data_IF_244565178839
#
_entry.id   IF_244565178839
#
_cell.length_a   1.000
_cell.length_b   1.000
_cell.length_c   1.000
_cell.angle_alpha   90.00
_cell.angle_beta   90.00
_cell.angle_gamma   90.00
#
_symmetry.space_group_name_H-M   'P 1'
#
loop_
_entity.id
_entity.type
_entity.pdbx_description
1 polymer ?
#
# COMPACT_ATOMS: atom_id res chain seq x y z
N UNK A 1 3.89 -53.51 5.10
CA UNK A 1 3.63 -52.69 4.18
C UNK A 1 2.66 -51.53 3.93
N UNK A 2 1.18 -51.93 4.24
CA UNK A 2 -0.12 -50.99 4.49
C UNK A 2 -0.26 -50.07 5.32
N UNK A 3 0.23 -50.24 6.24
CA UNK A 3 0.76 -49.21 7.69
C UNK A 3 1.95 -48.56 7.98
N UNK A 4 2.53 -48.76 6.85
CA UNK A 4 3.94 -47.74 6.97
C UNK A 4 3.47 -46.55 5.70
N UNK A 5 2.62 -47.28 4.64
CA UNK A 5 2.53 -46.32 3.65
C UNK A 5 1.25 -45.06 4.14
N UNK A 6 0.55 -45.80 5.16
CA UNK A 6 -0.97 -44.86 5.91
C UNK A 6 0.36 -43.89 6.62
N UNK A 7 1.15 -44.36 7.30
CA UNK A 7 1.63 -42.96 8.79
C UNK A 7 2.63 -42.15 7.67
N UNK A 8 3.21 -42.90 5.99
CA UNK A 8 3.52 -41.61 5.55
C UNK A 8 2.90 -40.80 4.69
N UNK A 9 1.71 -40.95 4.52
CA UNK A 9 0.09 -40.19 4.01
C UNK A 9 0.00 -39.13 5.19
N UNK A 10 -0.03 -39.84 6.24
CA UNK A 10 -0.86 -38.85 7.07
C UNK A 10 0.24 -37.32 7.43
N UNK A 11 2.10 -38.14 7.39
CA UNK A 11 3.19 -37.28 7.89
C UNK A 11 3.61 -36.27 6.51
N UNK A 12 2.60 -36.67 5.76
CA UNK A 12 3.08 -35.42 4.32
C UNK A 12 1.44 -34.40 4.21
N UNK A 13 0.48 -34.98 4.71
CA UNK A 13 -0.38 -34.35 5.24
C UNK A 13 -0.29 -33.46 5.85
N UNK A 14 0.08 -33.93 7.35
CA UNK A 14 0.39 -32.83 8.88
C UNK A 14 1.74 -32.02 8.38
N UNK A 15 2.55 -32.15 7.57
CA UNK A 15 3.60 -31.41 7.06
C UNK A 15 3.16 -30.10 5.99
N UNK A 16 2.26 -30.87 4.90
CA UNK A 16 1.41 -29.83 3.91
C UNK A 16 0.67 -28.57 5.06
N UNK A 17 0.18 -28.73 5.81
CA UNK A 17 -0.65 -28.42 6.45
C UNK A 17 -0.64 -27.67 7.04
N UNK A 18 0.87 -27.80 7.97
CA UNK A 18 2.18 -27.09 8.42
C UNK A 18 2.95 -26.26 7.62
N UNK A 19 2.69 -26.18 6.56
CA UNK A 19 3.50 -25.40 5.60
C UNK A 19 2.54 -23.97 4.98
N UNK A 20 1.58 -24.14 4.76
CA UNK A 20 -0.16 -23.58 4.52
C UNK A 20 0.21 -22.54 5.93
N UNK A 21 -0.03 -22.85 6.91
CA UNK A 21 -0.14 -22.29 8.06
C UNK A 21 0.68 -21.30 8.20
N UNK A 22 2.43 -21.54 7.86
CA UNK A 22 3.46 -21.04 8.24
C UNK A 22 3.50 -19.80 7.21
N UNK A 23 3.61 -20.18 5.61
CA UNK A 23 3.19 -19.24 4.73
C UNK A 23 1.94 -18.30 5.05
N UNK A 24 1.01 -18.54 5.28
CA UNK A 24 -0.33 -17.35 5.62
C UNK A 24 0.56 -16.78 6.74
N UNK A 25 0.98 -17.03 7.93
CA UNK A 25 1.37 -16.28 9.15
C UNK A 25 2.65 -15.28 8.46
N UNK A 26 3.53 -15.43 8.00
CA UNK A 26 4.39 -14.94 7.27
C UNK A 26 4.46 -13.35 6.42
N UNK A 27 3.16 -13.67 5.56
CA UNK A 27 2.46 -12.83 4.37
C UNK A 27 1.70 -12.03 5.38
N UNK A 28 1.26 -11.91 6.61
CA UNK A 28 0.41 -11.63 7.44
C UNK A 28 1.29 -10.00 7.60
N UNK A 29 2.60 -10.32 8.20
CA UNK A 29 3.67 -9.22 8.42
C UNK A 29 4.73 -9.20 7.63
N UNK A 30 4.19 -9.02 6.43
CA UNK A 30 4.63 -7.36 5.32
C UNK A 30 4.10 -6.78 5.07
N UNK A 31 2.59 -7.06 5.74
CA UNK A 31 1.50 -5.78 5.31
C UNK A 31 2.14 -4.47 6.26
N UNK A 32 2.68 -3.69 5.60
CA UNK A 32 2.94 -2.27 6.09
C UNK A 32 1.20 -1.40 7.23
N UNK A 33 1.64 -1.87 8.13
CA UNK A 33 0.28 -1.35 9.68
C UNK A 33 0.02 0.33 8.51
N UNK A 34 -0.92 0.61 7.95
CA UNK A 34 -1.12 1.79 7.69
C UNK A 34 -2.59 2.17 8.67
N UNK A 35 -2.29 2.71 9.35
CA UNK A 35 -3.46 3.38 10.70
C UNK A 35 -4.35 3.97 9.64
N UNK A 36 -5.45 2.85 9.60
CA UNK A 36 -6.61 3.51 8.34
C UNK A 36 -7.46 4.46 9.06
N UNK A 37 -7.16 5.84 9.32
CA UNK A 37 -7.93 6.38 9.73
C UNK A 37 -9.05 6.91 8.99
N UNK A 38 -10.46 6.84 9.00
CA UNK A 38 -11.59 7.47 8.35
C UNK A 38 -11.30 8.87 8.23
N UNK A 39 -11.50 9.78 7.32
CA UNK A 39 -10.79 11.29 7.30
C UNK A 39 -11.68 11.86 6.06
N UNK A 40 -12.60 12.78 7.14
CA UNK A 40 -14.21 13.59 6.90
C UNK A 40 -13.47 14.53 6.59
N UNK A 41 -13.65 15.77 5.49
CA UNK A 41 -13.15 16.91 5.41
C UNK A 41 -14.24 17.54 3.83
N UNK A 42 -14.49 18.61 4.35
CA UNK A 42 -14.81 18.92 3.20
C UNK A 42 -14.84 19.65 1.67
N UNK A 43 -15.46 19.97 1.09
CA UNK A 43 -15.02 20.46 -0.61
C UNK A 43 -14.64 21.62 -0.18
N UNK A 44 -13.51 22.22 -1.51
CA UNK A 44 -12.91 23.14 -0.78
C UNK A 44 -11.58 22.85 -0.10
N UNK A 45 -11.77 22.10 1.09
CA UNK A 45 -10.48 21.83 1.81
C UNK A 45 -8.94 21.66 1.66
N UNK A 46 -8.00 21.31 1.84
CA UNK A 46 -6.81 20.50 1.83
C UNK A 46 -6.71 19.66 2.75
N UNK A 47 -6.18 18.76 2.30
CA UNK A 47 -5.52 17.27 2.95
C UNK A 47 -4.31 17.01 2.98
N UNK A 48 -3.28 16.47 3.87
CA UNK A 48 -1.96 15.84 3.67
C UNK A 48 -2.49 14.74 4.25
N UNK A 49 -2.28 13.88 3.52
CA UNK A 49 -1.99 12.05 4.03
C UNK A 49 -0.92 11.93 4.44
N UNK A 50 -0.69 11.49 5.28
CA UNK A 50 0.81 10.87 5.91
C UNK A 50 1.66 9.33 5.44
N UNK A 51 2.35 9.43 5.28
CA UNK A 51 3.08 8.30 4.49
C UNK A 51 4.40 8.71 4.90
N UNK A 52 4.95 7.68 5.96
CA UNK A 52 6.51 7.76 5.97
C UNK A 52 6.82 6.44 6.08
N UNK A 53 8.17 6.14 5.81
CA UNK A 53 9.16 5.05 5.04
C UNK A 53 10.38 4.88 6.07
N UNK A 54 10.94 3.34 5.81
CA UNK A 54 12.36 3.28 6.44
C UNK A 54 13.50 3.45 5.55
N UNK A 55 14.52 3.78 5.63
CA UNK A 55 15.69 4.15 4.50
C UNK A 55 16.12 2.64 3.87
N UNK A 56 15.44 1.89 3.94
CA UNK A 56 15.72 0.59 3.18
C UNK A 56 14.93 0.46 1.70
N UNK A 57 13.51 1.63 1.81
CA UNK A 57 12.55 1.61 0.85
C UNK A 57 13.50 2.09 -0.27
N UNK A 58 13.71 1.50 -1.47
CA UNK A 58 14.25 2.49 -2.60
C UNK A 58 13.16 3.03 -3.85
N UNK A 59 12.00 3.01 -3.52
CA UNK A 59 10.84 2.95 -4.37
C UNK A 59 9.61 3.44 -3.72
N UNK A 60 8.82 4.40 -3.24
CA UNK A 60 7.07 4.51 -2.86
C UNK A 60 6.21 4.83 -3.98
N UNK A 61 5.49 4.40 -3.40
CA UNK A 61 4.23 4.61 -4.16
C UNK A 61 2.89 5.31 -3.80
N UNK A 62 2.22 5.98 -4.27
CA UNK A 62 0.67 6.23 -3.99
C UNK A 62 -0.32 5.69 -4.83
N UNK A 63 -1.16 5.32 -4.37
CA UNK A 63 -2.34 4.79 -5.17
C UNK A 63 -3.67 5.36 -4.68
N UNK A 64 -4.60 5.51 -5.56
CA UNK A 64 -6.04 5.56 -5.09
C UNK A 64 -6.77 4.30 -5.30
N UNK A 65 -7.42 4.26 -4.80
CA UNK A 65 -8.62 2.99 -5.23
C UNK A 65 -10.39 3.68 -4.61
N UNK A 66 -10.60 3.59 -5.67
CA UNK A 66 -12.21 3.62 -5.38
C UNK A 66 -13.24 2.61 -5.82
N UNK A 67 -14.12 2.81 -4.68
CA UNK A 67 -14.95 1.64 -4.57
C UNK A 67 -15.31 1.06 -5.80
N UNK A 68 -15.07 0.33 -5.97
CA UNK A 68 -15.75 -0.89 -7.77
C UNK A 68 -15.08 -0.50 -9.21
N UNK A 69 -13.41 0.39 -8.71
CA UNK A 69 -12.32 0.20 -9.79
C UNK A 69 -11.32 -0.13 -8.97
N UNK A 70 -10.31 -0.11 -9.91
CA UNK A 70 -8.84 -0.93 -10.01
C UNK A 70 -8.40 -0.03 -9.28
N UNK A 71 -7.52 0.29 -8.39
CA UNK A 71 -6.64 0.84 -8.06
C UNK A 71 -5.85 1.30 -9.03
N UNK A 72 -5.42 3.07 -9.01
CA UNK A 72 -4.82 3.63 -10.05
C UNK A 72 -3.95 4.56 -9.66
N UNK A 73 -2.80 4.27 -9.82
CA UNK A 73 -1.46 4.95 -9.65
C UNK A 73 -1.09 6.76 -9.51
N UNK A 74 -1.43 6.93 -8.73
CA UNK A 74 -0.94 8.60 -8.34
C UNK A 74 0.44 8.73 -8.77
N UNK A 75 1.32 8.45 -7.84
CA UNK A 75 2.94 8.89 -7.90
C UNK A 75 3.95 7.91 -7.70
N UNK A 76 5.28 7.87 -8.35
CA UNK A 76 6.54 7.11 -7.99
C UNK A 76 7.48 8.33 -7.46
N UNK A 77 8.16 7.87 -6.28
CA UNK A 77 8.79 8.63 -5.59
C UNK A 77 10.31 7.40 -5.72
N UNK A 78 11.69 7.50 -5.84
CA UNK A 78 13.09 7.13 -5.96
C UNK A 78 13.75 7.85 -4.80
N UNK A 79 13.52 6.94 -3.56
CA UNK A 79 14.36 7.70 -2.72
C UNK A 79 15.60 7.44 -2.94
N UNK A 80 16.45 6.67 -3.96
CA UNK A 80 17.92 7.20 -3.44
C UNK A 80 18.17 8.83 -4.46
N UNK A 81 17.50 8.44 -5.81
CA UNK A 81 17.59 9.48 -6.58
C UNK A 81 16.89 11.25 -5.97
N UNK A 82 16.47 10.85 -5.07
CA UNK A 82 15.24 12.11 -4.64
C UNK A 82 14.23 12.63 -5.76
N UNK A 83 13.98 11.90 -6.63
CA UNK A 83 13.19 12.12 -7.64
C UNK A 83 11.85 11.89 -7.98
N UNK A 84 10.60 12.48 -7.86
CA UNK A 84 8.82 12.26 -7.84
C UNK A 84 8.41 12.43 -9.35
N UNK A 85 7.77 11.27 -9.29
CA UNK A 85 6.85 11.82 -10.78
C UNK A 85 5.11 11.64 -10.41
N UNK A 86 4.38 12.14 -11.06
CA UNK A 86 2.48 11.94 -10.53
C UNK A 86 2.84 11.12 -12.19
N UNK A 87 1.74 10.78 -12.28
CA UNK A 87 1.41 9.39 -13.20
C UNK A 87 -0.19 9.89 -13.80
N UNK A 88 -0.14 9.50 -15.11
CA UNK A 88 -1.57 9.49 -15.82
C UNK A 88 -2.52 10.61 -15.91
N UNK A 89 -3.66 11.10 -14.53
CA UNK A 89 -3.97 11.88 -14.29
C UNK A 89 -3.44 12.71 -13.74
N UNK A 90 -3.38 12.54 -12.69
CA UNK A 90 -2.64 13.31 -11.50
C UNK A 90 -1.00 14.11 -12.37
N UNK A 91 -0.14 13.59 -13.57
CA UNK A 91 0.98 14.35 -13.78
C UNK A 91 0.90 15.93 -14.04
N UNK A 92 -0.13 16.33 -14.55
CA UNK A 92 -0.55 18.29 -14.77
C UNK A 92 -1.29 18.54 -13.93
N UNK A 93 -2.09 18.04 -12.77
CA UNK A 93 -2.73 18.18 -11.55
C UNK A 93 -2.22 19.39 -10.49
N UNK A 94 -2.20 20.41 -10.38
CA UNK A 94 -1.54 21.43 -9.75
C UNK A 94 -2.32 21.22 -7.85
N UNK A 95 -3.52 20.52 -7.76
CA UNK A 95 -4.06 20.07 -7.00
C UNK A 95 -3.11 18.88 -5.89
N UNK A 96 -2.10 18.04 -6.76
CA UNK A 96 -1.61 17.13 -6.13
C UNK A 96 -0.30 17.75 -6.18
N UNK A 97 0.29 17.02 -4.11
CA UNK A 97 1.36 17.70 -4.46
C UNK A 97 2.51 16.26 -3.42
N UNK A 98 3.46 16.40 -3.57
CA UNK A 98 4.53 15.27 -2.55
C UNK A 98 5.40 16.10 -1.66
N UNK A 99 5.31 16.22 -0.20
CA UNK A 99 6.18 16.21 0.85
C UNK A 99 7.28 15.36 0.75
N UNK A 100 7.99 14.75 0.57
CA UNK A 100 8.99 13.54 0.60
C UNK A 100 10.72 14.12 0.97
N UNK A 101 10.34 14.92 2.10
CA UNK A 101 11.61 15.41 2.78
C UNK A 101 11.56 14.44 4.32
N UNK A 102 13.06 14.07 4.41
CA UNK A 102 13.19 13.31 5.63
C UNK A 102 12.64 11.94 6.02
N UNK A 103 12.49 11.06 5.56
CA UNK A 103 11.62 9.93 5.17
C UNK A 103 10.37 10.16 5.25
N UNK A 104 9.87 10.88 4.63
CA UNK A 104 8.39 11.53 4.23
C UNK A 104 7.94 10.95 2.80
N UNK A 105 6.71 10.50 2.63
CA UNK A 105 6.39 10.64 1.11
C UNK A 105 4.89 11.07 1.32
N UNK A 106 4.61 11.91 1.95
CA UNK A 106 3.27 12.78 2.12
C UNK A 106 2.55 13.37 1.04
N UNK A 107 1.15 12.27 0.72
CA UNK A 107 0.49 13.28 -0.56
C UNK A 107 -0.69 14.47 0.04
N UNK A 108 -0.20 15.68 -0.37
CA UNK A 108 -1.05 16.80 -0.12
C UNK A 108 -2.13 16.43 -1.03
N UNK A 109 -3.60 17.15 -1.17
CA UNK A 109 -4.55 17.20 -1.99
C UNK A 109 -4.72 18.27 -1.58
N UNK A 110 -5.15 19.59 -2.55
CA UNK A 110 -5.75 20.90 -2.06
C UNK A 110 -7.10 20.77 -3.16
N UNK A 111 -7.72 21.90 -2.67
CA UNK A 111 -9.39 22.38 -3.20
C UNK A 111 -9.82 21.11 -3.50
N UNK A 112 -10.32 20.18 -2.17
CA UNK A 112 -10.76 18.71 -2.51
C UNK A 112 -11.94 18.61 -2.91
N UNK A 113 -12.84 18.07 -3.63
CA UNK A 113 -13.66 18.13 -4.25
C UNK A 113 -14.31 16.24 -4.17
N UNK A 114 -15.75 16.15 -4.62
CA UNK A 114 -16.15 14.93 -4.28
C UNK A 114 -16.05 13.35 -4.85
N UNK A 115 -15.35 14.00 -5.82
CA UNK A 115 -14.56 12.42 -6.75
C UNK A 115 -13.25 12.34 -6.33
N UNK A 116 -11.92 12.87 -5.31
CA UNK A 116 -11.32 12.69 -5.06
C UNK A 116 -11.23 11.64 -3.42
N UNK A 117 -12.59 11.00 -3.35
CA UNK A 117 -12.91 10.47 -2.37
C UNK A 117 -12.72 9.04 -3.11
N UNK A 118 -12.04 8.63 -1.91
CA UNK A 118 -10.90 7.12 -2.12
C UNK A 118 -10.08 6.40 -0.65
N UNK A 119 -9.91 5.36 -0.81
CA UNK A 119 -8.79 4.65 -0.19
C UNK A 119 -7.35 5.51 -0.95
N UNK A 120 -6.59 5.94 -0.47
CA UNK A 120 -5.03 5.98 -0.31
C UNK A 120 -4.48 4.67 0.32
N UNK A 121 -3.41 4.53 -0.48
CA UNK A 121 -2.45 3.76 -0.14
C UNK A 121 -1.33 4.29 -0.47
N UNK A 122 -0.19 3.86 0.25
CA UNK A 122 1.37 4.42 0.43
C UNK A 122 2.07 2.84 1.09
#
# INVERSE_FOLDING_TARGET
>A
MLLSLQKLSFICFVSYFISVQTATLLSLDSAVPQEGSFISVKTGDNLTLPCFYKKVSTTLYWYKHTLGQKPKLISKYFTLDKTGKFVDEFTNNPRFTLDNDNTRNHLMITNLNISDSGTFYC
#
